data_IF_636824693275
#
_entry.id   IF_636824693275
#
_cell.length_a   1.000
_cell.length_b   1.000
_cell.length_c   1.000
_cell.angle_alpha   90.00
_cell.angle_beta   90.00
_cell.angle_gamma   90.00
#
_symmetry.space_group_name_H-M   'P 1'
#
loop_
_entity.id
_entity.type
_entity.pdbx_description
1 polymer ?
#
# COMPACT_ATOMS: atom_id res chain seq x y z
N UNK A 1 67.76 20.41 -5.65
CA UNK A 1 66.44 20.02 -5.20
C UNK A 1 66.92 20.46 -3.67
N UNK A 2 66.47 21.55 -3.56
CA UNK A 2 66.49 21.71 -1.38
C UNK A 2 66.26 21.30 -0.48
N UNK A 3 67.08 20.81 0.76
CA UNK A 3 66.51 19.93 1.41
C UNK A 3 66.36 20.98 2.23
N UNK A 4 64.59 20.97 2.43
CA UNK A 4 64.03 21.61 3.52
C UNK A 4 64.32 21.20 4.59
N UNK A 5 65.22 21.81 5.44
CA UNK A 5 65.54 21.18 6.94
C UNK A 5 64.56 21.44 8.00
N UNK A 6 63.63 20.91 8.10
CA UNK A 6 62.49 21.32 9.20
C UNK A 6 62.59 21.23 10.53
N UNK A 7 63.28 22.30 11.36
CA UNK A 7 63.55 22.68 12.48
C UNK A 7 62.47 21.92 13.85
N UNK A 8 63.27 21.02 14.38
CA UNK A 8 62.73 20.62 15.73
C UNK A 8 62.57 21.57 16.36
N UNK A 9 61.59 21.86 17.24
CA UNK A 9 60.98 22.17 18.77
C UNK A 9 60.82 21.37 19.24
N UNK A 10 61.29 21.95 21.12
CA UNK A 10 60.88 21.40 21.64
C UNK A 10 59.27 21.75 22.03
N UNK A 11 58.70 20.30 22.34
CA UNK A 11 56.99 20.75 22.88
C UNK A 11 56.72 21.69 23.64
N UNK A 12 55.71 22.65 23.93
CA UNK A 12 55.54 23.38 25.25
C UNK A 12 55.22 22.90 26.58
N UNK A 13 54.69 21.21 26.53
CA UNK A 13 54.35 20.45 27.73
C UNK A 13 55.19 19.62 28.30
N UNK A 14 55.69 18.94 27.18
CA UNK A 14 57.00 17.47 27.96
C UNK A 14 57.88 17.85 26.89
N UNK A 15 58.81 18.81 26.55
CA UNK A 15 60.17 18.60 26.21
C UNK A 15 60.80 18.01 24.76
N UNK A 16 59.72 17.26 24.34
CA UNK A 16 59.84 16.55 23.24
C UNK A 16 60.16 16.79 22.10
N UNK A 17 61.26 16.50 21.17
CA UNK A 17 61.86 17.23 19.97
C UNK A 17 60.49 17.27 18.80
N UNK A 18 59.81 18.07 18.41
CA UNK A 18 58.68 17.56 17.56
C UNK A 18 58.93 18.75 16.11
N UNK A 19 58.58 17.81 15.16
CA UNK A 19 59.20 19.53 14.11
C UNK A 19 58.26 20.33 14.03
N UNK A 20 59.32 21.42 13.37
CA UNK A 20 57.93 22.30 13.95
C UNK A 20 56.37 22.81 12.43
N UNK A 21 56.98 22.07 11.32
CA UNK A 21 56.18 21.84 10.49
C UNK A 21 54.58 20.93 11.00
N UNK A 22 54.61 20.24 11.78
CA UNK A 22 53.25 19.49 12.47
C UNK A 22 53.00 19.73 13.83
N UNK A 23 53.82 20.23 14.42
CA UNK A 23 53.88 20.86 15.90
C UNK A 23 51.92 22.22 15.68
N UNK A 24 50.90 21.41 16.68
CA UNK A 24 49.79 22.55 16.15
C UNK A 24 50.21 23.14 17.93
N UNK A 25 50.29 24.42 17.70
CA UNK A 25 50.71 25.58 19.04
C UNK A 25 51.74 25.02 19.67
N UNK A 26 52.85 24.44 19.34
CA UNK A 26 54.10 23.92 19.58
C UNK A 26 54.01 22.85 20.64
N UNK A 27 52.86 22.24 20.34
CA UNK A 27 52.56 20.81 21.26
C UNK A 27 53.05 19.61 20.39
N UNK A 28 53.38 18.49 20.69
CA UNK A 28 53.61 17.11 20.31
C UNK A 28 52.45 16.77 19.93
N UNK A 29 52.56 15.77 18.92
CA UNK A 29 50.88 14.58 18.80
C UNK A 29 50.24 14.35 19.97
N UNK A 30 51.07 13.92 21.08
CA UNK A 30 50.41 12.85 22.07
C UNK A 30 50.29 14.29 22.82
N UNK A 31 50.42 15.10 23.00
CA UNK A 31 49.62 16.42 24.39
C UNK A 31 48.92 17.31 23.18
N UNK A 32 49.11 17.37 21.73
CA UNK A 32 47.85 17.93 21.04
C UNK A 32 46.66 16.65 21.57
N UNK A 33 46.96 15.43 21.86
CA UNK A 33 45.74 14.24 21.61
C UNK A 33 44.94 14.41 23.32
N UNK A 34 45.79 14.77 23.86
CA UNK A 34 45.41 15.26 25.07
C UNK A 34 44.85 16.06 25.57
N UNK A 35 45.26 17.52 25.17
CA UNK A 35 45.00 18.97 25.39
C UNK A 35 43.48 19.07 24.49
N UNK A 36 43.45 18.73 23.35
CA UNK A 36 42.46 18.97 22.40
C UNK A 36 41.34 17.86 22.02
N UNK A 37 40.18 18.46 22.69
CA UNK A 37 38.93 17.42 22.58
C UNK A 37 38.32 17.86 21.54
N UNK A 38 37.85 16.91 20.24
CA UNK A 38 37.33 17.08 19.49
C UNK A 38 35.62 16.39 19.74
N UNK A 39 35.65 15.70 20.81
CA UNK A 39 34.64 15.41 20.57
C UNK A 39 33.29 16.13 21.73
N UNK A 40 33.63 17.57 22.03
CA UNK A 40 33.19 18.55 23.25
C UNK A 40 31.73 18.97 22.56
N UNK A 41 31.79 18.49 21.18
CA UNK A 41 30.32 18.89 20.66
C UNK A 41 29.31 17.82 20.19
N UNK A 42 29.62 17.04 20.63
CA UNK A 42 29.34 15.56 19.78
C UNK A 42 27.88 14.74 21.51
N UNK A 43 26.68 15.00 21.51
CA UNK A 43 25.59 14.66 22.97
C UNK A 43 26.49 12.92 22.74
N UNK A 44 26.86 12.55 23.69
CA UNK A 44 27.24 11.53 24.20
C UNK A 44 26.23 10.33 24.52
N UNK A 45 24.51 10.79 25.02
CA UNK A 45 23.33 10.31 24.97
C UNK A 45 22.20 10.74 23.97
N UNK A 46 21.79 9.76 23.54
CA UNK A 46 20.81 10.23 22.40
C UNK A 46 19.73 9.33 22.43
N UNK A 47 18.10 10.29 22.11
CA UNK A 47 16.59 9.22 22.18
C UNK A 47 16.88 8.74 20.45
N UNK A 48 16.18 7.50 20.55
CA UNK A 48 15.69 6.91 19.49
C UNK A 48 14.38 6.20 19.48
N UNK A 49 13.46 6.52 18.62
CA UNK A 49 12.41 6.13 18.70
C UNK A 49 11.52 5.19 18.08
N UNK A 50 11.37 3.49 18.73
CA UNK A 50 10.63 2.50 18.06
C UNK A 50 9.28 2.28 17.76
N UNK A 51 8.71 1.77 17.18
CA UNK A 51 7.37 1.30 17.37
C UNK A 51 6.98 -0.49 17.86
N UNK A 52 6.59 -0.64 18.81
CA UNK A 52 5.90 -1.70 19.55
C UNK A 52 5.37 -2.58 18.73
N UNK A 53 4.45 -1.94 17.74
CA UNK A 53 3.58 -3.27 17.37
C UNK A 53 3.97 -3.65 15.77
N UNK A 54 5.29 -2.96 15.11
CA UNK A 54 5.92 -3.56 13.97
C UNK A 54 7.42 -2.90 13.73
N UNK A 55 8.05 -2.79 14.55
CA UNK A 55 9.60 -2.95 14.73
C UNK A 55 10.26 -2.06 14.14
N UNK A 56 9.58 -1.06 13.59
CA UNK A 56 10.28 0.30 12.43
C UNK A 56 10.38 1.14 13.43
N UNK A 57 11.91 2.31 12.70
CA UNK A 57 12.29 2.98 13.77
C UNK A 57 11.46 4.27 13.21
N UNK A 58 11.86 5.36 13.88
CA UNK A 58 11.68 6.27 13.73
C UNK A 58 12.28 7.60 12.67
N UNK A 59 11.95 7.86 11.25
CA UNK A 59 13.03 8.89 10.60
C UNK A 59 12.13 9.84 10.23
N UNK A 60 12.46 10.99 11.00
CA UNK A 60 11.71 12.25 10.65
C UNK A 60 11.14 12.71 9.13
N UNK A 61 10.37 12.10 8.52
CA UNK A 61 9.07 12.54 9.13
C UNK A 61 8.13 10.74 9.17
N UNK A 62 8.85 10.09 8.56
CA UNK A 62 8.26 8.78 8.26
C UNK A 62 8.64 7.95 9.54
N UNK A 63 8.29 6.55 9.13
CA UNK A 63 8.87 5.12 9.49
C UNK A 63 9.87 4.14 8.70
N UNK A 64 11.06 3.84 9.08
CA UNK A 64 11.78 2.56 8.72
C UNK A 64 12.25 1.21 9.11
N UNK A 65 11.76 0.53 8.43
CA UNK A 65 12.53 -0.92 8.53
C UNK A 65 13.59 -1.06 8.70
N UNK A 66 14.51 -1.24 9.73
CA UNK A 66 15.66 -2.12 9.96
C UNK A 66 16.10 -2.90 11.10
N UNK A 67 16.90 -3.51 10.90
CA UNK A 67 17.15 -4.73 11.79
C UNK A 67 17.86 -4.05 12.96
N UNK A 68 18.31 -5.27 14.17
CA UNK A 68 19.27 -4.49 15.02
C UNK A 68 20.75 -4.55 14.38
N UNK A 69 20.89 -3.53 15.26
CA UNK A 69 22.58 -3.73 15.10
C UNK A 69 22.87 -3.89 13.37
N UNK A 70 22.13 -3.15 12.37
CA UNK A 70 22.44 -3.21 11.21
C UNK A 70 22.94 -2.13 10.82
N UNK A 71 23.45 -1.71 9.44
CA UNK A 71 24.04 -0.01 8.56
C UNK A 71 22.99 0.72 8.52
N UNK A 72 21.46 -0.02 8.09
CA UNK A 72 20.43 0.79 8.01
C UNK A 72 20.45 1.61 9.66
N UNK A 73 20.14 0.70 10.59
CA UNK A 73 20.12 1.41 12.01
C UNK A 73 20.86 1.86 12.41
N UNK A 74 22.24 1.34 11.90
CA UNK A 74 23.43 2.82 11.96
C UNK A 74 23.43 4.12 11.09
N UNK A 75 22.81 4.21 10.14
CA UNK A 75 22.52 5.71 8.91
C UNK A 75 21.71 6.43 10.05
N UNK A 76 20.83 5.63 10.76
CA UNK A 76 19.63 6.57 11.21
C UNK A 76 19.55 7.21 12.78
N UNK A 77 20.65 6.42 13.74
CA UNK A 77 21.86 6.61 14.44
C UNK A 77 22.96 7.83 13.95
N UNK A 78 23.83 8.17 13.39
CA UNK A 78 24.61 8.98 12.87
C UNK A 78 23.47 10.19 12.04
N UNK A 79 22.26 10.19 11.75
CA UNK A 79 21.66 11.46 11.19
C UNK A 79 21.06 12.11 12.14
N UNK A 80 20.85 11.47 13.45
CA UNK A 80 19.93 11.60 14.76
C UNK A 80 21.29 12.47 15.51
N UNK A 81 22.72 12.70 15.11
CA UNK A 81 23.39 12.82 16.42
C UNK A 81 23.67 14.22 16.08
N UNK A 82 24.09 15.27 17.02
CA UNK A 82 24.34 16.62 16.20
C UNK A 82 25.82 16.84 16.63
N UNK A 83 26.61 18.17 15.85
CA UNK A 83 28.14 17.76 16.53
C UNK A 83 28.84 17.26 14.89
N UNK A 84 28.20 16.77 14.00
CA UNK A 84 29.17 15.49 13.51
C UNK A 84 29.48 16.37 11.87
N UNK A 85 28.68 17.56 11.43
CA UNK A 85 28.72 18.38 10.66
C UNK A 85 30.64 19.23 10.75
N UNK A 86 31.27 19.17 11.68
CA UNK A 86 32.38 19.41 12.14
C UNK A 86 33.74 18.71 12.02
N UNK A 87 33.43 17.44 11.83
CA UNK A 87 34.38 16.16 12.41
C UNK A 87 34.39 15.34 10.69
N UNK A 88 35.21 14.56 10.56
CA UNK A 88 35.44 13.97 9.41
C UNK A 88 35.03 12.65 10.32
N UNK A 89 33.82 11.62 9.74
CA UNK A 89 33.45 10.50 10.31
C UNK A 89 34.76 9.67 9.83
N UNK A 90 35.76 8.28 10.13
CA UNK A 90 36.24 7.43 10.17
C UNK A 90 35.82 6.34 10.05
N UNK A 91 35.05 5.71 11.19
CA UNK A 91 34.60 4.13 11.44
C UNK A 91 33.49 4.63 12.60
N UNK A 92 32.43 3.91 12.45
CA UNK A 92 31.19 3.74 13.10
C UNK A 92 31.20 2.24 13.43
N UNK A 93 31.27 1.59 14.73
CA UNK A 93 30.42 0.24 15.01
C UNK A 93 29.92 -0.05 16.07
N UNK A 94 28.70 -1.07 16.22
CA UNK A 94 28.03 -1.43 17.24
C UNK A 94 29.01 -2.10 18.12
N UNK A 95 28.76 -1.66 19.58
CA UNK A 95 29.32 -2.40 20.59
C UNK A 95 28.27 -3.19 20.93
N UNK A 96 27.90 -4.45 20.72
CA UNK A 96 26.95 -5.25 21.66
C UNK A 96 26.52 -5.07 22.74
N UNK A 97 25.35 -4.86 22.80
CA UNK A 97 24.53 -4.62 24.48
C UNK A 97 23.58 -5.82 24.47
N UNK A 98 23.45 -5.90 25.87
CA UNK A 98 22.03 -7.04 26.33
C UNK A 98 20.67 -6.43 25.41
N UNK A 99 19.72 -7.14 24.64
CA UNK A 99 18.69 -6.98 24.00
C UNK A 99 17.81 -6.38 24.88
N UNK A 100 17.54 -6.57 26.21
CA UNK A 100 16.57 -6.05 26.88
C UNK A 100 16.84 -4.50 27.67
N UNK A 101 18.12 -4.23 27.50
CA UNK A 101 18.57 -2.69 27.90
C UNK A 101 18.00 -1.59 27.61
N UNK A 102 17.18 -1.89 26.27
CA UNK A 102 16.79 -0.74 25.59
C UNK A 102 17.75 0.73 25.10
N UNK A 103 19.13 -0.17 25.53
CA UNK A 103 20.19 1.20 25.14
C UNK A 103 21.10 0.21 24.27
N UNK A 104 21.31 1.11 23.03
CA UNK A 104 22.03 0.59 21.93
C UNK A 104 23.73 1.14 22.10
N UNK A 105 24.74 0.80 21.94
CA UNK A 105 25.86 1.35 21.74
C UNK A 105 26.67 0.95 20.54
N UNK A 106 27.24 2.82 20.20
CA UNK A 106 28.04 2.72 19.01
C UNK A 106 29.25 3.36 19.28
N UNK A 107 30.29 2.79 18.86
CA UNK A 107 31.88 3.16 19.26
C UNK A 107 31.77 3.79 17.80
N UNK A 108 31.89 5.47 17.76
CA UNK A 108 31.91 6.45 16.68
C UNK A 108 33.73 6.72 16.86
N UNK A 109 34.57 6.55 15.49
CA UNK A 109 35.64 6.97 15.29
C UNK A 109 35.80 8.42 14.45
N UNK A 110 36.23 9.19 14.91
CA UNK A 110 36.04 10.74 14.30
C UNK A 110 37.13 11.37 14.17
N UNK A 111 37.59 12.43 13.16
CA UNK A 111 38.77 12.34 12.69
C UNK A 111 38.50 14.36 12.50
N UNK A 112 39.58 15.06 13.09
CA UNK A 112 39.08 16.35 12.72
C UNK A 112 41.12 17.02 12.24
N UNK A 113 41.08 17.74 11.17
CA UNK A 113 42.17 18.21 10.59
C UNK A 113 42.51 19.81 11.45
N UNK A 114 43.68 19.71 12.27
CA UNK A 114 43.84 20.97 12.96
C UNK A 114 44.79 21.97 11.98
N UNK A 115 44.26 22.90 12.03
CA UNK A 115 45.76 24.05 11.11
C UNK A 115 46.31 24.95 12.57
N UNK A 116 47.25 25.01 12.56
CA UNK A 116 47.77 25.70 12.80
C UNK A 116 47.88 27.34 13.04
N UNK A 117 48.48 27.77 14.08
CA UNK A 117 47.94 28.98 14.14
C UNK A 117 48.77 30.26 13.07
N UNK A 118 50.00 29.84 12.63
CA UNK A 118 50.82 30.12 11.25
C UNK A 118 50.12 30.11 9.78
N UNK A 119 49.02 29.35 9.63
CA UNK A 119 49.28 29.04 8.78
C UNK A 119 49.54 28.22 7.34
N UNK A 120 50.06 27.16 8.34
CA UNK A 120 51.29 26.04 7.68
C UNK A 120 50.58 25.34 6.57
N UNK A 121 51.18 25.43 5.27
CA UNK A 121 50.84 24.14 4.64
C UNK A 121 50.52 23.02 5.09
N UNK A 122 50.70 22.13 6.22
CA UNK A 122 50.64 20.96 6.79
C UNK A 122 49.90 20.98 7.67
N UNK A 123 49.10 20.14 7.57
CA UNK A 123 47.73 19.60 8.26
C UNK A 123 48.03 18.45 9.16
N UNK A 124 47.07 18.63 10.70
CA UNK A 124 47.86 17.60 11.90
C UNK A 124 46.51 17.16 11.73
N UNK A 125 46.14 15.93 11.39
CA UNK A 125 44.96 14.84 11.55
C UNK A 125 44.97 14.44 12.71
N UNK A 126 43.83 14.81 13.87
CA UNK A 126 43.73 14.16 14.84
C UNK A 126 42.50 13.22 15.21
N UNK A 127 42.34 11.86 15.24
CA UNK A 127 41.37 11.06 15.15
C UNK A 127 41.39 10.52 17.04
N UNK A 128 40.05 10.93 17.29
CA UNK A 128 39.56 10.19 18.92
C UNK A 128 38.08 9.23 18.30
N UNK A 129 38.29 8.70 19.52
CA UNK A 129 37.41 7.57 19.26
C UNK A 129 36.06 7.53 20.66
N UNK A 130 34.79 7.78 20.03
CA UNK A 130 34.24 8.24 21.62
C UNK A 130 33.41 6.90 21.23
N UNK A 131 32.17 6.83 22.72
CA UNK A 131 31.00 5.64 22.77
C UNK A 131 29.39 6.86 23.36
N UNK A 132 28.91 6.53 22.00
CA UNK A 132 27.67 6.99 21.72
C UNK A 132 26.65 5.32 22.31
N UNK A 133 25.33 5.77 24.03
CA UNK A 133 24.83 5.68 24.02
C UNK A 133 23.20 5.91 23.39
N UNK A 134 22.83 5.27 22.57
CA UNK A 134 21.17 5.52 22.24
C UNK A 134 20.26 4.87 23.32
N UNK A 135 19.85 5.52 23.93
CA UNK A 135 18.32 5.15 24.73
C UNK A 135 17.00 4.87 23.83
N UNK A 136 16.54 3.59 23.41
CA UNK A 136 15.32 3.30 22.90
C UNK A 136 13.86 3.52 23.54
N UNK A 137 13.28 4.92 22.94
CA UNK A 137 11.97 4.96 23.51
C UNK A 137 11.00 4.03 22.71
N UNK A 138 9.83 3.69 22.76
CA UNK A 138 8.61 3.17 22.30
C UNK A 138 7.99 3.58 21.93
N UNK A 139 7.23 4.11 20.53
CA UNK A 139 5.91 5.18 20.48
C UNK A 139 5.69 4.27 19.45
N UNK A 140 4.03 4.03 19.39
CA UNK A 140 3.12 3.82 18.25
C UNK A 140 3.14 4.15 16.51
N UNK A 141 3.25 3.85 15.57
CA UNK A 141 3.31 4.51 14.78
C UNK A 141 1.91 4.99 14.08
N UNK A 142 1.76 5.90 13.31
CA UNK A 142 0.14 5.96 12.63
C UNK A 142 -0.30 4.82 11.94
N UNK A 143 0.13 4.35 11.71
CA UNK A 143 -0.85 3.05 11.08
C UNK A 143 -0.77 1.60 11.87
N UNK A 144 -0.23 1.85 13.52
CA UNK A 144 -0.46 1.11 14.35
C UNK A 144 -1.14 2.00 15.43
N UNK A 145 -1.81 2.72 15.62
CA UNK A 145 -2.35 3.40 16.27
C UNK A 145 -3.63 3.73 15.47
N UNK A 146 -3.74 3.90 14.21
CA UNK A 146 -4.92 3.07 13.27
C UNK A 146 -5.44 2.15 13.85
N UNK A 147 -5.46 0.30 14.00
CA UNK A 147 -5.71 -0.20 13.99
C UNK A 147 -6.16 -0.13 15.79
N UNK A 148 -5.18 -0.16 16.95
CA UNK A 148 -5.33 0.34 18.01
C UNK A 148 -7.12 0.69 18.44
N UNK A 149 -6.91 2.07 17.29
CA UNK A 149 -7.99 3.15 17.12
C UNK A 149 -9.01 2.22 16.57
N UNK A 150 -9.15 1.25 15.97
CA UNK A 150 -10.25 0.49 15.31
C UNK A 150 -10.99 1.36 13.95
N UNK A 151 -10.00 1.98 13.52
CA UNK A 151 -10.05 2.74 12.32
C UNK A 151 -9.19 2.10 11.39
N UNK A 152 -9.72 0.84 10.73
CA UNK A 152 -9.72 -0.15 10.18
C UNK A 152 -9.34 0.23 8.76
N UNK A 153 -10.44 0.87 8.45
CA UNK A 153 -10.88 0.91 6.99
C UNK A 153 -11.48 2.73 6.35
N UNK A 154 -10.75 2.75 5.18
CA UNK A 154 -10.53 4.21 4.29
C UNK A 154 -11.81 3.98 3.40
N UNK A 155 -11.57 2.77 2.63
CA UNK A 155 -12.66 2.45 1.28
C UNK A 155 -13.72 1.13 1.89
N UNK A 156 -14.86 0.92 1.03
CA UNK A 156 -15.25 -0.35 1.27
C UNK A 156 -16.52 -0.31 -0.17
N UNK A 157 -16.47 -1.63 -0.38
CA UNK A 157 -17.23 -1.60 -1.95
C UNK A 157 -18.58 -2.72 -1.22
N UNK A 158 -19.98 -2.14 -1.03
CA UNK A 158 -20.86 -3.37 -0.47
C UNK A 158 -21.68 -3.74 -2.26
N UNK A 159 -21.28 -5.09 -2.40
CA UNK A 159 -22.04 -5.55 -3.47
C UNK A 159 -23.08 -6.27 -3.00
N UNK A 160 -24.15 -5.57 -3.47
CA UNK A 160 -25.59 -6.74 -3.40
C UNK A 160 -26.46 -7.12 -4.44
N UNK A 161 -27.23 -8.12 -4.44
CA UNK A 161 -28.18 -9.11 -5.56
C UNK A 161 -29.34 -9.72 -4.53
N UNK A 162 -30.04 -8.91 -5.34
CA UNK A 162 -31.92 -8.80 -4.46
C UNK A 162 -32.41 -10.40 -5.68
N UNK A 163 -31.37 -11.18 -5.05
CA UNK A 163 -32.13 -13.13 -5.75
C UNK A 163 -31.91 -13.86 -4.92
N UNK A 164 -33.06 -14.68 -4.77
CA UNK A 164 -33.39 -16.03 -3.92
C UNK A 164 -31.67 -16.68 -4.13
N UNK A 165 -31.00 -16.94 -5.04
CA UNK A 165 -30.27 -17.71 -5.36
C UNK A 165 -28.82 -16.59 -5.85
N UNK A 166 -27.52 -16.19 -5.40
CA UNK A 166 -27.03 -15.51 -5.64
C UNK A 166 -25.78 -16.23 -6.53
N UNK A 167 -26.21 -16.43 -7.95
CA UNK A 167 -25.05 -16.98 -8.78
C UNK A 167 -24.03 -15.98 -9.07
N UNK A 168 -24.56 -15.08 -9.08
CA UNK A 168 -23.10 -14.08 -9.95
C UNK A 168 -22.57 -13.58 -8.58
N UNK A 169 -22.67 -13.62 -7.63
CA UNK A 169 -21.93 -13.09 -6.55
C UNK A 169 -20.99 -14.45 -6.48
N UNK A 170 -21.52 -15.52 -6.24
CA UNK A 170 -20.82 -17.22 -6.34
C UNK A 170 -19.54 -16.76 -7.36
N UNK A 171 -20.28 -16.72 -8.55
CA UNK A 171 -18.91 -16.58 -9.60
C UNK A 171 -17.96 -15.77 -9.96
N UNK A 172 -18.19 -14.64 -9.10
CA UNK A 172 -17.58 -13.05 -8.49
C UNK A 172 -16.65 -13.60 -7.55
N UNK A 173 -17.04 -14.25 -6.57
CA UNK A 173 -16.27 -15.10 -5.72
C UNK A 173 -15.07 -16.15 -6.21
N UNK A 174 -15.45 -16.74 -6.89
CA UNK A 174 -14.79 -17.96 -7.88
C UNK A 174 -13.60 -16.94 -9.22
N UNK A 175 -14.28 -15.83 -9.33
CA UNK A 175 -13.55 -14.98 -10.54
C UNK A 175 -11.61 -14.40 -9.98
N UNK A 176 -12.56 -13.69 -8.16
CA UNK A 176 -11.71 -13.49 -7.42
C UNK A 176 -10.65 -14.47 -6.94
N UNK A 177 -10.84 -15.67 -6.74
CA UNK A 177 -10.49 -16.66 -6.43
C UNK A 177 -8.63 -16.85 -7.31
N UNK A 178 -9.71 -17.05 -8.52
CA UNK A 178 -8.53 -17.27 -9.36
C UNK A 178 -7.58 -16.38 -10.08
N UNK A 179 -7.92 -15.00 -9.96
CA UNK A 179 -7.61 -13.62 -9.87
C UNK A 179 -6.33 -12.82 -9.04
N UNK A 180 -5.36 -13.79 -8.30
CA UNK A 180 -4.81 -13.56 -7.32
C UNK A 180 -4.09 -12.00 -7.26
N UNK A 181 -4.13 -10.90 -8.23
CA UNK A 181 -3.56 -9.60 -8.40
C UNK A 181 -4.76 -9.01 -7.53
N UNK A 182 -6.09 -9.79 -7.18
CA UNK A 182 -7.46 -8.90 -6.91
C UNK A 182 -7.14 -8.66 -5.05
N UNK A 183 -6.54 -9.73 -4.83
CA UNK A 183 -6.87 -10.00 -2.96
C UNK A 183 -5.39 -9.43 -2.47
N UNK A 184 -4.14 -8.89 -3.05
CA UNK A 184 -3.45 -8.23 -2.67
C UNK A 184 -3.47 -6.80 -2.18
N UNK A 185 -5.22 -6.31 -3.02
CA UNK A 185 -5.70 -4.92 -1.92
C UNK A 185 -6.44 -5.15 -1.22
N UNK A 186 -7.11 -6.45 -1.12
CA UNK A 186 -8.42 -6.33 -0.17
C UNK A 186 -7.37 -6.87 1.44
N UNK A 187 -7.96 -5.74 2.36
CA UNK A 187 -8.18 -6.61 3.95
C UNK A 187 -8.49 -7.13 4.54
N UNK A 188 -10.22 -7.44 3.92
CA UNK A 188 -11.24 -7.92 4.75
C UNK A 188 -12.46 -8.06 3.93
N UNK A 189 -13.03 -9.20 4.30
CA UNK A 189 -14.39 -9.26 2.78
C UNK A 189 -15.45 -10.15 4.08
N UNK A 190 -16.62 -9.38 4.63
CA UNK A 190 -17.81 -9.76 5.25
C UNK A 190 -19.13 -9.71 4.09
N UNK A 191 -19.09 -11.11 4.79
CA UNK A 191 -20.94 -11.72 4.03
C UNK A 191 -21.89 -10.87 5.02
N UNK A 192 -22.40 -10.02 4.35
CA UNK A 192 -23.46 -9.23 5.14
C UNK A 192 -25.01 -9.18 4.57
N UNK A 193 -25.94 -10.01 4.79
CA UNK A 193 -27.28 -10.25 4.25
C UNK A 193 -27.25 -10.49 2.86
N UNK A 194 -27.86 -10.32 1.75
CA UNK A 194 -27.70 -10.31 0.57
C UNK A 194 -26.50 -10.10 -0.22
N UNK A 195 -25.36 -10.16 0.71
CA UNK A 195 -23.96 -9.89 -0.48
C UNK A 195 -22.86 -9.53 0.48
N UNK A 196 -21.54 -9.11 0.19
CA UNK A 196 -20.27 -9.28 0.35
C UNK A 196 -19.86 -7.63 0.51
N UNK A 197 -19.37 -7.45 1.60
CA UNK A 197 -18.63 -6.34 1.79
C UNK A 197 -17.43 -6.40 2.24
N UNK A 198 -16.95 -5.51 0.94
CA UNK A 198 -15.59 -5.85 0.52
C UNK A 198 -14.50 -4.59 1.23
N UNK A 199 -13.81 -4.79 2.70
CA UNK A 199 -13.08 -3.53 2.68
C UNK A 199 -11.03 -3.45 2.11
N UNK A 200 -11.32 -2.34 2.15
CA UNK A 200 -9.68 -1.64 1.26
C UNK A 200 -9.47 -0.44 2.03
N UNK A 201 -7.58 -0.57 1.98
CA UNK A 201 -6.56 0.37 2.59
C UNK A 201 -6.58 1.55 1.93
N UNK A 202 -6.82 1.60 0.55
CA UNK A 202 -7.24 2.49 -0.36
C UNK A 202 -8.11 3.34 -1.18
N UNK A 203 -8.35 3.99 -1.28
CA UNK A 203 -10.03 4.89 -2.49
C UNK A 203 -9.31 4.11 -3.93
N UNK A 204 -8.13 4.60 -4.01
CA UNK A 204 -8.21 3.79 -5.29
C UNK A 204 -8.32 2.28 -5.82
N UNK A 205 -7.80 1.22 -4.80
CA UNK A 205 -8.34 -0.03 -5.03
C UNK A 205 -9.48 -0.22 -4.96
N UNK A 206 -10.33 0.24 -4.37
CA UNK A 206 -11.98 -0.15 -4.40
C UNK A 206 -12.46 1.06 -5.24
N UNK A 207 -12.19 1.46 -6.11
CA UNK A 207 -12.62 2.24 -7.01
C UNK A 207 -12.48 1.23 -8.43
N UNK A 208 -10.80 0.73 -8.21
CA UNK A 208 -10.75 -0.06 -9.73
C UNK A 208 -11.51 -1.70 -9.22
N UNK A 209 -11.73 -1.73 -8.30
CA UNK A 209 -12.80 -3.12 -7.96
C UNK A 209 -14.07 -2.91 -8.50
N UNK A 210 -14.50 -1.45 -7.87
CA UNK A 210 -16.30 -1.07 -8.16
C UNK A 210 -16.33 -1.25 -9.83
N UNK A 211 -15.37 -0.45 -10.81
CA UNK A 211 -15.54 -0.57 -12.20
C UNK A 211 -15.15 -2.07 -12.71
N UNK A 212 -14.59 -2.94 -11.94
CA UNK A 212 -14.20 -4.53 -12.57
C UNK A 212 -15.38 -5.22 -12.27
N UNK A 213 -16.23 -4.94 -11.12
CA UNK A 213 -17.49 -5.40 -11.19
C UNK A 213 -18.75 -5.36 -11.83
N UNK A 214 -18.68 -3.89 -12.56
CA UNK A 214 -19.50 -3.63 -13.42
C UNK A 214 -19.56 -3.44 -14.47
N UNK A 215 -18.13 -4.15 -15.13
CA UNK A 215 -17.50 -4.96 -16.16
C UNK A 215 -17.46 -6.34 -16.40
N UNK A 216 -18.18 -7.09 -15.05
CA UNK A 216 -18.64 -8.56 -15.16
C UNK A 216 -19.87 -8.52 -15.27
N UNK A 217 -20.98 -7.49 -14.81
CA UNK A 217 -22.22 -8.08 -14.68
C UNK A 217 -22.87 -6.44 -14.35
N UNK A 218 -24.36 -6.45 -14.92
CA UNK A 218 -24.90 -5.12 -14.94
C UNK A 218 -25.11 -4.62 -13.31
N UNK A 219 -24.58 -3.35 -13.54
CA UNK A 219 -24.68 -2.94 -11.87
C UNK A 219 -24.90 -1.63 -11.74
N UNK A 220 -25.78 -1.40 -10.65
CA UNK A 220 -26.03 0.26 -10.21
C UNK A 220 -24.67 0.80 -9.34
N UNK A 221 -23.66 1.40 -9.91
CA UNK A 221 -22.97 1.95 -8.65
C UNK A 221 -23.62 3.38 -8.06
N UNK A 222 -22.91 3.31 -6.76
CA UNK A 222 -23.39 5.02 -6.36
C UNK A 222 -22.19 4.86 -5.38
N UNK A 223 -21.39 6.01 -5.67
CA UNK A 223 -20.15 6.65 -4.45
C UNK A 223 -20.97 7.39 -3.16
N UNK A 224 -20.50 7.05 -2.22
CA UNK A 224 -20.66 8.27 -1.25
C UNK A 224 -19.58 8.58 -0.64
N UNK A 225 -19.33 9.53 0.37
CA UNK A 225 -18.27 9.95 1.24
C UNK A 225 -18.99 10.60 2.40
N UNK A 226 -18.27 10.25 3.61
CA UNK A 226 -18.59 10.33 5.14
C UNK A 226 -17.07 11.10 5.74
N UNK A 227 -17.12 12.08 6.29
CA UNK A 227 -15.56 13.07 7.23
C UNK A 227 -15.69 12.03 8.50
N UNK A 228 -14.65 11.58 8.80
CA UNK A 228 -14.24 11.06 10.06
C UNK A 228 -13.83 12.13 10.89
N UNK A 229 -12.76 12.44 10.32
CA UNK A 229 -12.01 14.12 11.13
C UNK A 229 -11.53 14.91 10.24
N UNK A 230 -11.58 16.10 10.10
CA UNK A 230 -10.41 17.03 9.36
C UNK A 230 -9.46 17.98 10.67
N UNK A 231 -8.39 18.05 9.96
CA UNK A 231 -7.17 18.33 10.95
C UNK A 231 -6.79 19.79 10.18
N UNK A 232 -7.66 21.25 10.83
CA UNK A 232 -8.00 22.56 10.53
C UNK A 232 -6.31 23.05 10.26
N UNK A 233 -4.79 22.09 11.13
CA UNK A 233 -3.53 23.03 11.11
C UNK A 233 -2.84 22.38 9.92
N UNK A 234 -3.59 21.53 9.18
CA UNK A 234 -3.07 20.89 7.75
C UNK A 234 -3.55 21.40 6.89
N UNK A 235 -5.02 21.72 6.76
CA UNK A 235 -6.16 21.64 5.89
C UNK A 235 -6.53 20.15 5.52
N UNK A 236 -5.92 18.76 5.57
CA UNK A 236 -6.54 17.57 5.21
C UNK A 236 -7.83 17.24 6.08
N UNK A 237 -8.63 16.63 5.46
CA UNK A 237 -9.53 15.47 5.86
C UNK A 237 -8.98 13.89 5.96
N UNK A 238 -9.82 12.86 6.70
CA UNK A 238 -10.46 11.65 6.86
C UNK A 238 -11.30 11.92 6.29
N UNK A 239 -11.58 10.83 5.14
CA UNK A 239 -12.64 10.66 4.79
C UNK A 239 -12.83 9.11 4.55
N UNK A 240 -13.66 8.55 4.96
CA UNK A 240 -14.04 6.94 4.71
C UNK A 240 -15.01 7.42 3.24
N UNK A 241 -14.63 6.27 2.15
CA UNK A 241 -15.41 6.19 0.59
C UNK A 241 -16.65 5.00 0.50
N UNK A 242 -17.59 4.96 0.45
CA UNK A 242 -18.49 3.58 0.08
C UNK A 242 -18.65 3.80 -1.40
N UNK A 243 -19.14 2.52 -1.60
CA UNK A 243 -19.46 2.18 -2.82
C UNK A 243 -20.54 1.44 -2.93
N UNK A 244 -21.98 1.49 -3.26
CA UNK A 244 -22.68 0.62 -3.18
C UNK A 244 -23.06 0.31 -4.90
N UNK A 245 -22.89 -1.13 -4.87
CA UNK A 245 -22.92 -1.89 -6.21
C UNK A 245 -23.92 -2.97 -5.98
N UNK A 246 -25.37 -2.15 -6.66
CA UNK A 246 -26.31 -3.04 -6.82
C UNK A 246 -25.80 -3.96 -7.92
N UNK A 247 -26.29 -5.61 -8.23
CA UNK A 247 -26.37 -6.35 -9.49
C UNK A 247 -27.93 -6.37 -9.73
N UNK A 248 -27.90 -6.73 -10.94
CA UNK A 248 -29.06 -6.83 -11.22
C UNK A 248 -29.66 -8.00 -10.82
N UNK A 249 -31.15 -8.05 -10.69
CA UNK A 249 -31.73 -9.16 -9.73
C UNK A 249 -31.81 -10.24 -10.90
N UNK A 250 -30.98 -10.97 -12.05
CA UNK A 250 -30.91 -11.71 -13.13
C UNK A 250 -29.35 -12.62 -13.05
N UNK A 251 -29.91 -13.97 -12.79
CA UNK A 251 -29.15 -14.97 -12.85
C UNK A 251 -28.72 -15.97 -14.37
N UNK A 252 -27.53 -16.65 -14.13
CA UNK A 252 -27.47 -17.47 -15.26
C UNK A 252 -28.87 -18.38 -15.64
N UNK A 253 -29.09 -19.02 -16.54
CA UNK A 253 -30.02 -19.63 -17.19
C UNK A 253 -31.78 -19.52 -16.39
N UNK A 254 -32.20 -18.45 -16.13
CA UNK A 254 -33.22 -17.71 -15.91
C UNK A 254 -33.69 -16.98 -16.91
N UNK A 255 -34.94 -17.39 -16.67
CA UNK A 255 -35.85 -16.81 -18.02
C UNK A 255 -36.33 -15.72 -17.85
N UNK A 256 -36.55 -14.95 -18.77
CA UNK A 256 -36.81 -13.27 -18.01
C UNK A 256 -37.89 -12.97 -19.41
N UNK A 257 -39.01 -11.87 -18.99
CA UNK A 257 -39.88 -11.55 -19.76
C UNK A 257 -39.35 -10.08 -20.53
N UNK A 258 -38.52 -9.65 -21.12
CA UNK A 258 -38.44 -7.99 -21.75
C UNK A 258 -39.57 -7.55 -22.05
N UNK A 259 -39.97 -6.60 -21.68
CA UNK A 259 -40.00 -5.17 -21.99
C UNK A 259 -39.80 -4.37 -23.58
N UNK A 260 -40.57 -3.99 -24.61
CA UNK A 260 -39.78 -3.54 -25.53
C UNK A 260 -38.91 -2.20 -25.42
N UNK A 261 -37.71 -2.87 -26.52
CA UNK A 261 -36.62 -1.86 -26.15
C UNK A 261 -35.27 -1.99 -24.94
N UNK A 262 -35.67 -2.60 -24.27
CA UNK A 262 -34.72 -3.46 -23.55
C UNK A 262 -33.66 -4.73 -23.89
N UNK A 263 -32.20 -4.45 -24.03
CA UNK A 263 -31.44 -5.25 -24.60
C UNK A 263 -30.53 -6.04 -23.61
N UNK A 264 -30.42 -7.71 -23.05
CA UNK A 264 -29.12 -7.91 -22.81
C UNK A 264 -28.90 -8.90 -22.91
N UNK A 265 -27.88 -9.86 -22.80
CA UNK A 265 -27.66 -11.23 -23.54
C UNK A 265 -28.33 -12.02 -23.14
N UNK A 266 -29.17 -12.27 -23.88
CA UNK A 266 -30.70 -13.08 -23.99
C UNK A 266 -30.53 -13.90 -25.66
N UNK A 267 -30.94 -15.39 -25.61
CA UNK A 267 -31.00 -15.69 -26.10
C UNK A 267 -32.55 -16.35 -26.75
N UNK A 268 -33.26 -15.81 -27.59
CA UNK A 268 -34.67 -16.53 -28.14
C UNK A 268 -34.48 -17.70 -28.50
N UNK A 269 -35.23 -18.47 -27.60
CA UNK A 269 -34.91 -20.37 -27.37
C UNK A 269 -35.56 -20.49 -28.90
N UNK A 270 -36.60 -19.94 -29.62
CA UNK A 270 -37.48 -20.67 -30.36
C UNK A 270 -36.20 -19.96 -31.85
N UNK A 271 -35.69 -18.54 -32.15
CA UNK A 271 -35.56 -18.06 -33.53
C UNK A 271 -33.63 -17.74 -33.40
N UNK A 272 -33.09 -18.46 -31.66
CA UNK A 272 -31.78 -18.31 -31.73
C UNK A 272 -31.22 -16.97 -31.91
N UNK A 273 -31.84 -15.81 -32.28
CA UNK A 273 -31.63 -14.62 -31.86
C UNK A 273 -31.14 -14.12 -30.65
N UNK A 274 -30.12 -13.27 -30.85
CA UNK A 274 -28.89 -12.46 -29.55
C UNK A 274 -29.48 -11.35 -29.50
N UNK A 275 -29.35 -10.63 -28.36
CA UNK A 275 -29.33 -9.19 -27.74
C UNK A 275 -28.18 -8.74 -26.50
N UNK A 276 -27.98 -7.40 -26.43
CA UNK A 276 -27.07 -7.39 -25.20
C UNK A 276 -27.48 -6.07 -24.33
N UNK A 277 -26.71 -6.56 -23.21
CA UNK A 277 -26.29 -5.54 -22.01
C UNK A 277 -25.66 -4.21 -21.84
N UNK A 278 -26.29 -3.02 -21.87
CA UNK A 278 -25.82 -2.12 -21.20
C UNK A 278 -26.64 -1.69 -19.79
N UNK A 279 -26.05 -1.87 -18.63
CA UNK A 279 -27.11 -1.87 -17.23
C UNK A 279 -27.59 -0.61 -17.21
N UNK A 280 -27.02 0.53 -18.11
CA UNK A 280 -28.16 2.01 -18.23
C UNK A 280 -29.38 1.54 -18.76
N UNK A 281 -29.65 0.79 -19.39
CA UNK A 281 -31.14 0.06 -20.27
C UNK A 281 -31.61 -0.56 -19.24
N UNK A 282 -31.51 -1.77 -18.46
CA UNK A 282 -31.87 -2.63 -16.90
C UNK A 282 -32.13 -1.33 -16.30
N UNK A 283 -31.75 -0.77 -15.79
CA UNK A 283 -32.02 0.33 -14.99
C UNK A 283 -33.07 1.50 -14.86
N UNK A 284 -32.90 1.76 -16.32
CA UNK A 284 -34.15 2.59 -17.22
C UNK A 284 -35.43 2.02 -17.45
N UNK A 285 -36.08 0.41 -17.45
CA UNK A 285 -36.79 -0.41 -17.31
C UNK A 285 -36.66 -1.61 -16.75
N UNK A 286 -36.84 -1.62 -15.11
CA UNK A 286 -36.26 -3.44 -15.03
C UNK A 286 -37.23 -3.83 -14.49
N UNK A 287 -36.71 -5.48 -15.13
CA UNK A 287 -37.57 -6.44 -15.23
C UNK A 287 -37.26 -7.43 -14.37
N UNK A 288 -37.98 -8.38 -13.70
CA UNK A 288 -37.49 -9.82 -12.58
C UNK A 288 -37.96 -10.51 -13.83
N UNK A 289 -37.02 -12.11 -13.30
CA UNK A 289 -36.86 -13.19 -13.41
C UNK A 289 -38.72 -13.79 -13.38
N UNK A 290 -38.85 -14.49 -14.47
CA UNK A 290 -40.47 -15.39 -14.48
C UNK A 290 -39.77 -16.69 -14.03
N UNK A 291 -38.97 -17.02 -14.34
CA UNK A 291 -38.37 -18.16 -13.81
C UNK A 291 -36.99 -18.63 -13.49
N UNK A 292 -36.95 -18.78 -11.78
CA UNK A 292 -35.45 -19.35 -12.18
C UNK A 292 -35.08 -20.34 -12.23
N UNK A 293 -33.53 -21.52 -11.74
CA UNK A 293 -33.32 -22.66 -12.16
C UNK A 293 -34.12 -23.31 -11.15
N UNK A 294 -34.59 -22.85 -9.78
CA UNK A 294 -35.73 -23.81 -9.18
C UNK A 294 -36.81 -24.17 -9.82
N UNK A 295 -37.37 -23.80 -10.51
CA UNK A 295 -38.47 -24.07 -11.72
C UNK A 295 -38.21 -25.07 -12.78
N UNK A 296 -36.63 -25.54 -12.66
CA UNK A 296 -36.53 -26.44 -14.24
C UNK A 296 -36.44 -27.65 -13.92
N UNK A 297 -37.55 -28.45 -14.53
CA UNK A 297 -37.80 -30.04 -14.64
C UNK A 297 -36.95 -30.70 -15.84
N UNK A 298 -36.92 -31.83 -15.34
CA UNK A 298 -35.87 -32.95 -16.19
C UNK A 298 -36.89 -33.13 -17.43
N UNK A 299 -36.60 -32.90 -18.39
CA UNK A 299 -37.17 -33.68 -19.87
C UNK A 299 -36.44 -34.71 -20.53
N UNK A 300 -36.64 -36.04 -20.64
CA UNK A 300 -36.56 -36.71 -22.03
C UNK A 300 -36.57 -36.37 -23.22
N UNK A 301 -35.32 -36.19 -24.40
CA UNK A 301 -35.42 -36.08 -25.72
C UNK A 301 -35.74 -37.05 -27.13
N UNK A 302 -36.90 -37.32 -27.25
CA UNK A 302 -37.88 -38.04 -28.35
C UNK A 302 -36.69 -38.07 -29.33
N UNK A 303 -36.81 -37.16 -30.14
CA UNK A 303 -36.32 -36.78 -31.65
C UNK A 303 -35.62 -35.50 -31.61
N UNK A 304 -35.02 -35.19 -32.37
CA UNK A 304 -33.94 -33.86 -32.51
C UNK A 304 -34.12 -33.68 -33.97
N UNK A 305 -34.65 -32.68 -34.72
CA UNK A 305 -33.99 -32.38 -36.02
C UNK A 305 -33.59 -31.48 -36.44
N UNK A 306 -32.44 -31.20 -36.79
CA UNK A 306 -31.84 -29.78 -37.68
C UNK A 306 -32.66 -29.26 -38.39
N UNK A 307 -33.14 -28.35 -38.67
CA UNK A 307 -33.44 -27.56 -39.33
C UNK A 307 -32.06 -26.55 -40.40
N UNK A 308 -31.88 -26.85 -40.84
CA UNK A 308 -30.85 -25.89 -41.79
C UNK A 308 -31.23 -24.95 -42.12
N UNK A 309 -30.79 -23.43 -41.71
CA UNK A 309 -31.17 -22.30 -41.97
C UNK A 309 -30.37 -21.39 -42.94
N UNK A 310 -31.23 -21.89 -44.28
CA UNK A 310 -30.95 -21.39 -45.48
C UNK A 310 -31.69 -19.97 -45.57
N UNK A 311 -30.95 -19.10 -46.06
CA UNK A 311 -31.99 -17.71 -45.69
C UNK A 311 -32.09 -17.32 -44.43
N UNK A 312 -31.01 -16.29 -44.16
CA UNK A 312 -31.30 -15.11 -43.28
C UNK A 312 -32.91 -15.00 -43.50
N UNK A 313 -33.68 -15.62 -42.94
CA UNK A 313 -35.22 -13.84 -42.06
C UNK A 313 -34.49 -13.46 -41.39
N UNK A 314 -35.09 -12.53 -42.08
CA UNK A 314 -34.81 -11.02 -41.44
C UNK A 314 -34.90 -10.93 -39.92
N UNK A 315 -34.31 -10.49 -38.45
CA UNK A 315 -34.29 -11.46 -37.03
C UNK A 315 -36.38 -10.06 -36.88
N UNK A 316 -36.80 -10.90 -37.02
CA UNK A 316 -38.40 -10.29 -37.02
C UNK A 316 -38.93 -10.91 -35.71
N UNK A 317 -38.58 -10.02 -34.86
CA UNK A 317 -39.43 -10.39 -33.38
C UNK A 317 -40.54 -11.01 -33.57
N UNK A 318 -41.18 -12.09 -33.46
CA UNK A 318 -41.67 -12.60 -33.88
C UNK A 318 -42.76 -12.25 -32.66
N UNK A 319 -43.69 -11.37 -33.16
CA UNK A 319 -45.15 -10.98 -32.65
C UNK A 319 -45.88 -11.62 -32.19
N UNK A 320 -46.77 -12.43 -30.95
CA UNK A 320 -47.73 -13.28 -31.39
C UNK A 320 -48.61 -12.24 -31.14
N UNK A 321 -49.40 -12.23 -32.62
CA UNK A 321 -50.94 -11.31 -32.57
C UNK A 321 -52.33 -12.52 -31.94
N UNK A 322 -52.11 -12.10 -31.08
CA UNK A 322 -53.44 -12.64 -30.49
C UNK A 322 -53.95 -12.05 -28.92
N UNK A 323 -54.83 -10.73 -29.27
CA UNK A 323 -55.50 -10.45 -27.82
C UNK A 323 -55.03 -10.53 -26.39
N UNK A 324 -53.98 -9.17 -26.24
CA UNK A 324 -53.89 -8.55 -24.89
C UNK A 324 -52.50 -9.01 -24.58
N UNK A 325 -51.97 -7.89 -23.89
CA UNK A 325 -50.60 -8.32 -23.69
C UNK A 325 -49.36 -8.40 -24.57
N UNK A 326 -48.12 -8.14 -25.19
CA UNK A 326 -47.39 -8.23 -26.01
C UNK A 326 -46.06 -8.71 -25.89
N UNK A 327 -45.32 -9.76 -25.38
CA UNK A 327 -44.28 -10.52 -24.41
C UNK A 327 -43.36 -11.63 -24.80
N UNK A 328 -42.70 -10.78 -24.88
CA UNK A 328 -41.19 -12.30 -25.49
C UNK A 328 -40.62 -13.04 -24.28
N UNK A 329 -40.53 -14.38 -24.51
CA UNK A 329 -39.78 -15.14 -23.65
C UNK A 329 -38.42 -15.66 -23.95
N UNK A 330 -37.38 -14.59 -23.08
CA UNK A 330 -36.01 -15.27 -23.28
C UNK A 330 -35.20 -15.76 -22.14
N UNK A 331 -33.95 -16.13 -22.83
CA UNK A 331 -32.86 -16.91 -21.37
C UNK A 331 -31.40 -15.97 -21.41
N UNK A 332 -30.68 -15.79 -20.06
CA UNK A 332 -29.26 -15.30 -20.24
C UNK A 332 -28.54 -16.23 -20.59
N UNK A 333 -27.80 -15.69 -21.37
CA UNK A 333 -26.29 -16.64 -21.91
C UNK A 333 -24.86 -15.82 -21.36
N UNK A 334 -23.86 -16.53 -21.00
CA UNK A 334 -22.51 -15.81 -21.22
C UNK A 334 -21.45 -16.06 -22.12
N UNK A 335 -21.24 -14.88 -22.66
CA UNK A 335 -19.93 -15.00 -24.09
C UNK A 335 -18.58 -15.47 -24.01
N UNK A 336 -18.45 -15.93 -22.56
CA UNK A 336 -17.15 -16.09 -22.15
C UNK A 336 -16.70 -17.58 -21.62
N UNK A 337 -16.99 -18.53 -22.82
CA UNK A 337 -16.70 -19.79 -22.65
C UNK A 337 -15.66 -19.78 -24.14
N UNK A 338 -14.21 -19.35 -24.02
CA UNK A 338 -13.70 -19.57 -25.03
C UNK A 338 -11.98 -19.52 -23.70
#
# INVERSE_FOLDING_TARGET
MADLHVGNIACCLCGVPTSASTAYEGMCATCTGSQVDITSGIERSVEIEMCKGCERWFRNPGWAVAQLESAELLTLCLRKLRGLKHVRLVDAAWIWTEHHSRRLRVKLTVARDLVGASGSTYVTCLQQSLVVEYVVRTRNCDACNKVAAKDTWQAKVQVRQKTEHPRTLLALEQHMLKHQKSRVALREVKRVGDGLDFIFGRRQDAHRFALGVCALAPCKCKASSSLVSANAKTGTSNVRHVWAVEIAPLCRDDLVLLPKGASLHLVDPASGAAAEVTAEQYWGNPFPPLGTKGHLINFVVLDCQLQKTGVAQKPGWRTFLGGGAKDLLLFVKNLRDK
#
